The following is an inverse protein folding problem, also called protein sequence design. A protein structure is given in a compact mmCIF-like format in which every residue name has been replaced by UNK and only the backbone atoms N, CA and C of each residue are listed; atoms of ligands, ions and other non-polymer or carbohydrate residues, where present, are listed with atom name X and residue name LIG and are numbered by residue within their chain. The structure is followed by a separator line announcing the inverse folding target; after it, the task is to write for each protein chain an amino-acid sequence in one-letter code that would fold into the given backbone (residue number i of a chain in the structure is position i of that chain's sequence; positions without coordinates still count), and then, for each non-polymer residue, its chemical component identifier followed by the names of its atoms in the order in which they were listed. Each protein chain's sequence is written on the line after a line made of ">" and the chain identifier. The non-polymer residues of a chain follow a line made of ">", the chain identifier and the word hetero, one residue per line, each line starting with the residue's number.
data_IF_596240915825
#
_entry.id   IF_596240915825
#
_cell.length_a   1.000
_cell.length_b   1.000
_cell.length_c   1.000
_cell.angle_alpha   90.00
_cell.angle_beta   90.00
_cell.angle_gamma   90.00
#
_symmetry.space_group_name_H-M   'P 1'
#
loop_
_entity.id
_entity.type
_entity.pdbx_description
1 polymer ?
#
# COMPACT_ATOMS: atom_id res chain seq x y z
N UNK A 1 -12.30 7.71 17.19
CA UNK A 1 -13.10 7.63 16.90
C UNK A 1 -14.29 8.23 15.52
N UNK A 2 -13.26 7.66 14.28
CA UNK A 2 -14.20 7.57 12.94
C UNK A 2 -15.55 7.34 12.53
N UNK A 3 -16.73 7.99 12.34
CA UNK A 3 -17.81 8.37 12.54
C UNK A 3 -18.46 7.26 11.47
N UNK A 4 -19.36 6.00 11.77
CA UNK A 4 -19.63 5.16 10.93
C UNK A 4 -20.10 5.54 9.37
N UNK A 5 -20.77 7.03 9.38
CA UNK A 5 -21.07 7.84 8.27
C UNK A 5 -19.61 7.97 7.32
N UNK A 6 -18.80 8.50 7.88
CA UNK A 6 -17.37 9.17 6.95
C UNK A 6 -16.83 8.09 6.90
N UNK A 7 -17.21 6.75 7.02
CA UNK A 7 -16.16 5.13 6.39
C UNK A 7 -17.29 4.82 5.26
N UNK A 8 -18.84 5.45 5.38
CA UNK A 8 -19.59 4.74 3.60
C UNK A 8 -19.38 5.93 2.75
N UNK A 9 -18.78 7.14 3.30
CA UNK A 9 -18.28 7.85 2.14
C UNK A 9 -17.11 8.01 1.54
N UNK A 10 -16.70 7.12 2.55
CA UNK A 10 -14.67 6.76 1.97
C UNK A 10 -14.87 6.11 1.25
N UNK A 11 -15.35 4.85 1.24
CA UNK A 11 -16.43 3.37 0.26
C UNK A 11 -16.63 3.73 -0.69
N UNK A 12 -17.36 4.58 -0.86
CA UNK A 12 -18.23 5.12 -2.11
C UNK A 12 -17.58 5.87 -2.96
N UNK A 13 -17.13 6.74 -2.65
CA UNK A 13 -15.88 7.68 -3.03
C UNK A 13 -14.99 6.69 -3.78
N UNK A 14 -14.17 5.64 -2.97
CA UNK A 14 -13.42 4.49 -3.53
C UNK A 14 -13.94 4.07 -4.66
N UNK A 15 -15.08 3.23 -4.85
CA UNK A 15 -15.81 2.74 -5.82
C UNK A 15 -15.82 3.69 -6.83
N UNK A 16 -16.37 4.73 -6.91
CA UNK A 16 -16.18 5.94 -7.52
C UNK A 16 -14.74 5.57 -8.44
N UNK A 17 -13.99 6.08 -8.00
CA UNK A 17 -13.13 6.29 -8.49
C UNK A 17 -12.46 4.85 -9.27
N UNK A 18 -12.79 4.01 -8.66
CA UNK A 18 -12.10 2.48 -9.66
C UNK A 18 -13.22 2.26 -10.65
N UNK A 19 -14.30 2.94 -10.41
CA UNK A 19 -15.27 2.82 -11.95
C UNK A 19 -14.82 4.00 -13.33
N UNK A 20 -14.19 4.93 -12.69
CA UNK A 20 -13.77 5.97 -13.43
C UNK A 20 -12.56 5.70 -14.11
N UNK A 21 -11.84 5.13 -13.25
CA UNK A 21 -10.05 4.25 -13.52
C UNK A 21 -10.44 3.09 -14.22
N UNK A 22 -11.59 2.36 -14.38
CA UNK A 22 -11.96 1.34 -15.29
C UNK A 22 -12.54 2.04 -16.84
N UNK A 23 -13.27 2.81 -16.30
CA UNK A 23 -13.93 3.52 -17.47
C UNK A 23 -12.65 4.44 -18.39
N UNK A 24 -11.84 4.97 -18.00
CA UNK A 24 -10.53 5.65 -18.44
C UNK A 24 -9.87 4.77 -19.37
N UNK A 25 -9.24 3.06 -18.63
CA UNK A 25 -8.96 2.41 -19.49
C UNK A 25 -9.48 1.86 -20.05
N UNK A 26 -10.94 1.44 -20.31
CA UNK A 26 -11.67 1.51 -21.57
C UNK A 26 -11.80 2.12 -22.78
N UNK A 27 -11.52 3.77 -22.97
CA UNK A 27 -11.70 4.48 -23.62
C UNK A 27 -10.26 4.70 -24.38
N UNK A 28 -8.80 4.36 -23.19
CA UNK A 28 -7.57 4.28 -23.93
C UNK A 28 -7.42 2.57 -24.83
N UNK A 29 -8.46 1.85 -25.20
CA UNK A 29 -8.54 0.96 -25.73
C UNK A 29 -9.25 1.31 -27.01
N UNK A 30 -10.22 2.21 -27.01
CA UNK A 30 -11.15 2.68 -28.12
C UNK A 30 -10.22 3.71 -29.05
N UNK A 31 -10.55 3.98 -30.40
CA UNK A 31 -9.85 4.68 -31.29
C UNK A 31 -10.29 5.85 -30.87
N UNK A 32 -11.35 6.26 -29.99
CA UNK A 32 -11.00 8.49 -29.62
C UNK A 32 -10.85 8.41 -28.85
N UNK A 33 -9.11 9.13 -28.97
CA UNK A 33 -8.32 9.67 -27.62
C UNK A 33 -9.00 10.92 -27.06
N UNK A 34 -9.88 11.32 -26.86
CA UNK A 34 -10.42 12.35 -26.08
C UNK A 34 -11.48 12.26 -24.79
N UNK A 35 -10.47 11.99 -23.94
CA UNK A 35 -10.74 11.80 -22.38
C UNK A 35 -10.97 13.04 -21.55
N UNK A 36 -12.36 13.84 -21.51
CA UNK A 36 -11.88 14.47 -20.64
C UNK A 36 -12.03 14.20 -18.87
N UNK A 37 -11.89 13.05 -18.38
CA UNK A 37 -12.26 12.27 -17.48
C UNK A 37 -11.34 12.39 -16.36
N UNK A 38 -10.47 12.66 -16.95
CA UNK A 38 -8.84 12.84 -16.38
C UNK A 38 -9.11 14.00 -15.22
N UNK A 39 -9.61 15.08 -16.28
CA UNK A 39 -9.90 16.60 -15.33
C UNK A 39 -10.50 16.50 -14.13
N UNK A 40 -11.41 15.60 -14.51
CA UNK A 40 -12.66 15.59 -13.01
C UNK A 40 -11.65 14.71 -11.67
N UNK A 41 -10.45 13.76 -12.05
CA UNK A 41 -9.80 13.04 -11.19
C UNK A 41 -8.57 13.93 -11.03
N UNK A 42 -8.06 14.51 -11.71
CA UNK A 42 -6.87 15.44 -11.42
C UNK A 42 -7.22 17.16 -10.76
N UNK A 43 -8.84 17.18 -10.46
CA UNK A 43 -9.69 18.52 -9.74
C UNK A 43 -8.52 18.22 -8.24
N UNK A 44 -8.06 19.33 -8.28
CA UNK A 44 -7.23 19.62 -6.69
C UNK A 44 -8.36 18.79 -5.28
N UNK A 45 -9.45 19.61 -5.34
CA UNK A 45 -10.16 18.90 -4.19
C UNK A 45 -10.52 17.33 -4.39
N UNK A 46 -10.69 16.93 -5.42
CA UNK A 46 -10.51 15.45 -5.85
C UNK A 46 -9.43 14.79 -5.45
N UNK A 47 -8.24 15.00 -5.60
CA UNK A 47 -7.20 14.32 -5.70
C UNK A 47 -6.69 14.57 -4.32
N UNK A 48 -6.68 15.60 -3.13
CA UNK A 48 -6.74 15.63 -1.95
C UNK A 48 -7.75 14.45 -1.04
N UNK A 49 -8.91 14.44 -1.46
CA UNK A 49 -10.20 13.82 -1.24
C UNK A 49 -9.69 12.33 -1.12
N UNK A 50 -9.09 11.81 -2.78
CA UNK A 50 -8.64 10.77 -3.05
C UNK A 50 -7.34 10.15 -1.79
N UNK A 51 -6.25 10.94 -2.33
CA UNK A 51 -5.34 11.02 -1.03
C UNK A 51 -5.32 10.55 0.15
N UNK A 52 -6.56 11.08 1.03
CA UNK A 52 -6.87 11.10 2.32
C UNK A 52 -7.61 9.86 2.40
N UNK A 53 -8.22 9.34 1.48
CA UNK A 53 -9.02 8.45 1.42
C UNK A 53 -8.13 6.78 0.97
N UNK A 54 -7.46 6.75 0.35
CA UNK A 54 -6.30 5.83 0.40
C UNK A 54 -5.60 5.89 1.85
N UNK A 55 -5.19 6.73 1.83
CA UNK A 55 -4.45 6.85 3.65
C UNK A 55 -5.43 6.00 4.46
N UNK A 56 -6.67 6.62 4.58
CA UNK A 56 -7.76 6.00 5.66
C UNK A 56 -7.70 4.50 5.62
N UNK A 57 -8.16 4.28 3.99
CA UNK A 57 -7.96 2.98 3.77
C UNK A 57 -6.78 2.08 4.27
N UNK A 58 -5.70 2.50 3.78
CA UNK A 58 -4.98 1.62 4.27
C UNK A 58 -4.09 1.76 5.84
N UNK A 59 -4.23 2.30 6.28
CA UNK A 59 -4.44 2.53 7.83
C UNK A 59 -5.35 1.47 8.27
N UNK A 60 -6.42 1.82 8.17
CA UNK A 60 -7.35 0.85 8.80
C UNK A 60 -7.36 -0.05 8.35
N UNK A 61 -6.93 -0.67 7.22
CA UNK A 61 -6.80 -2.25 6.94
C UNK A 61 -4.82 -2.69 7.58
N UNK A 62 -4.34 -1.80 7.85
CA UNK A 62 -3.04 -2.41 8.68
C UNK A 62 -3.41 -2.33 10.03
N UNK A 63 -4.27 -1.14 10.61
CA UNK A 63 -4.92 -1.65 12.18
C UNK A 63 -5.58 -3.01 12.33
N UNK A 64 -6.30 -3.68 11.40
CA UNK A 64 -6.66 -4.71 11.50
C UNK A 64 -6.11 -5.89 11.23
N UNK A 65 -4.99 -6.27 10.42
CA UNK A 65 -3.83 -6.86 9.97
C UNK A 65 -3.78 -7.28 11.33
N UNK A 66 -2.92 -5.94 11.90
CA UNK A 66 -2.13 -6.06 13.07
C UNK A 66 -3.05 -6.74 14.43
N UNK A 67 -3.71 -6.16 14.47
CA UNK A 67 -4.52 -6.70 14.96
C UNK A 67 -5.32 -8.27 15.45
N UNK A 68 -5.03 -9.07 14.05
CA UNK A 68 -5.27 -10.66 13.71
C UNK A 68 -4.19 -11.08 14.30
N UNK A 69 -4.89 -12.52 15.37
CA UNK A 69 -4.40 -12.91 16.15
C UNK A 69 -3.23 -13.72 15.27
N UNK A 70 -3.56 -14.13 14.22
CA UNK A 70 -2.21 -15.03 12.80
C UNK A 70 -1.65 -13.96 12.02
N UNK A 71 -1.32 -12.39 12.68
CA UNK A 71 -0.57 -11.55 11.93
C UNK A 71 0.94 -11.71 12.28
N UNK A 72 1.32 -12.52 12.83
CA UNK A 72 2.83 -13.06 12.97
C UNK A 72 3.12 -14.37 12.72
N UNK A 73 2.07 -15.17 12.25
CA UNK A 73 2.42 -16.33 11.83
C UNK A 73 2.79 -16.37 10.79
N UNK A 74 3.33 -17.42 10.15
CA UNK A 74 4.00 -18.20 8.73
C UNK A 74 2.67 -18.27 8.16
N UNK A 75 2.60 -18.07 7.07
CA UNK A 75 1.47 -18.46 5.84
C UNK A 75 1.90 -19.72 5.25
N UNK A 76 3.45 -20.07 5.21
CA UNK A 76 3.92 -21.26 4.86
C UNK A 76 3.67 -22.59 5.59
N UNK A 77 2.84 -23.29 5.36
CA UNK A 77 2.71 -24.53 6.51
C UNK A 77 3.83 -25.18 6.82
N UNK A 78 4.99 -24.87 6.47
CA UNK A 78 6.24 -26.23 6.49
C UNK A 78 6.60 -25.53 7.48
N UNK A 79 6.43 -26.17 8.48
CA UNK A 79 7.51 -26.74 9.91
C UNK A 79 8.69 -26.87 8.61
N UNK A 80 10.01 -26.44 8.46
CA UNK A 80 11.18 -27.30 8.46
C UNK A 80 12.45 -26.20 8.01
N UNK A 81 13.38 -26.13 8.79
CA UNK A 81 14.69 -26.13 8.03
C UNK A 81 15.66 -24.32 8.20
N UNK A 82 16.53 -24.58 8.58
CA UNK A 82 17.17 -23.60 9.40
C UNK A 82 18.28 -22.95 7.97
N UNK A 83 17.36 -22.72 6.85
CA UNK A 83 18.54 -22.25 5.56
C UNK A 83 17.43 -21.55 4.77
N UNK A 84 16.94 -20.01 4.86
CA UNK A 84 17.21 -18.80 4.07
C UNK A 84 15.65 -18.51 3.22
N UNK A 85 14.72 -19.62 3.68
CA UNK A 85 13.47 -19.25 2.92
C UNK A 85 12.99 -18.64 3.73
N UNK A 86 12.56 -17.06 3.77
CA UNK A 86 11.95 -16.50 4.55
C UNK A 86 10.24 -16.49 4.51
N UNK A 87 9.92 -16.51 5.53
CA UNK A 87 8.67 -16.87 5.41
C UNK A 87 7.54 -15.89 5.65
N UNK A 88 6.83 -15.76 4.52
CA UNK A 88 6.19 -14.98 4.39
C UNK A 88 4.87 -14.91 5.26
N UNK A 89 4.83 -13.67 6.27
CA UNK A 89 3.77 -13.38 7.11
C UNK A 89 2.50 -12.97 6.13
N UNK A 90 1.40 -13.23 7.13
CA UNK A 90 0.00 -12.69 6.74
C UNK A 90 0.12 -10.97 6.33
N UNK A 91 0.89 -10.21 7.66
CA UNK A 91 0.91 -9.08 7.26
C UNK A 91 1.69 -8.43 6.33
N UNK A 92 3.21 -9.12 6.21
CA UNK A 92 4.04 -8.64 5.13
C UNK A 92 3.13 -8.86 4.19
N UNK A 93 2.92 -9.63 3.28
CA UNK A 93 1.64 -9.99 1.78
C UNK A 93 0.76 -9.15 1.76
N UNK A 94 -0.03 -8.69 2.77
CA UNK A 94 -1.41 -7.75 2.31
C UNK A 94 -0.84 -6.53 2.47
N UNK A 95 0.14 -5.96 3.07
CA UNK A 95 0.80 -4.93 3.38
C UNK A 95 1.36 -4.49 2.37
N UNK A 96 2.23 -5.31 1.50
CA UNK A 96 3.05 -5.38 -0.09
C UNK A 96 1.78 -5.14 -0.64
N UNK A 97 0.44 -6.41 -0.96
CA UNK A 97 -0.37 -6.30 -1.99
C UNK A 97 -1.56 -4.60 -1.92
N UNK A 98 -1.46 -4.15 -0.50
CA UNK A 98 -1.80 -2.88 -0.07
C UNK A 98 -1.34 -2.00 -0.98
N UNK A 99 -0.02 -1.57 -0.75
CA UNK A 99 1.20 -0.36 -1.70
C UNK A 99 1.01 -0.88 -2.81
N UNK A 100 0.34 -2.44 -3.47
CA UNK A 100 0.91 -2.26 -4.88
C UNK A 100 -0.88 -1.91 -5.63
N UNK A 101 -1.94 -1.94 -4.58
CA UNK A 101 -3.19 -1.58 -5.22
C UNK A 101 -3.17 -0.16 -5.02
N UNK A 102 -2.47 0.73 -4.52
CA UNK A 102 -2.16 2.10 -4.26
C UNK A 102 -1.42 2.14 -6.10
N UNK A 103 -0.25 1.81 -6.25
CA UNK A 103 0.38 2.19 -7.15
C UNK A 103 -0.66 1.85 -8.35
N UNK A 104 -1.66 0.77 -8.82
CA UNK A 104 -2.25 0.36 -9.94
C UNK A 104 -2.90 1.55 -10.45
N UNK A 105 -3.73 2.20 -8.96
CA UNK A 105 -4.88 3.02 -8.99
C UNK A 105 -4.02 4.36 -9.57
N UNK A 106 -3.59 5.01 -9.39
CA UNK A 106 -2.22 6.20 -9.83
C UNK A 106 -1.64 6.34 -10.96
N UNK A 107 -1.18 5.16 -11.19
CA UNK A 107 -0.65 5.08 -12.75
C UNK A 107 -1.15 5.35 -13.64
N UNK A 108 -2.30 5.64 -13.69
CA UNK A 108 -3.56 5.62 -15.17
C UNK A 108 -3.57 7.29 -14.83
N UNK A 109 -3.32 8.34 -13.63
CA UNK A 109 -2.66 9.69 -13.66
C UNK A 109 -2.19 10.08 -14.80
N UNK A 110 -2.23 10.76 -15.56
CA UNK A 110 -1.66 11.47 -16.91
C UNK A 110 -0.24 12.55 -16.54
N UNK A 111 -0.94 13.28 -15.42
CA UNK A 111 -0.03 14.57 -14.55
C UNK A 111 1.46 13.54 -13.78
N UNK A 112 2.43 13.98 -13.72
CA UNK A 112 3.35 13.29 -12.84
C UNK A 112 3.60 13.61 -11.56
N UNK A 113 3.01 15.13 -11.64
CA UNK A 113 2.97 15.79 -9.72
C UNK A 113 2.31 15.03 -9.09
N UNK A 114 0.89 14.53 -9.63
CA UNK A 114 -0.04 13.66 -8.82
C UNK A 114 0.28 12.43 -8.53
N UNK A 115 1.05 11.64 -9.61
CA UNK A 115 1.47 10.70 -9.01
C UNK A 115 2.66 10.81 -7.60
N UNK A 116 3.30 11.46 -8.14
CA UNK A 116 4.59 12.29 -7.07
C UNK A 116 3.82 11.98 -5.69
N UNK A 117 3.08 12.98 -5.39
CA UNK A 117 2.09 13.17 -4.74
C UNK A 117 1.33 11.50 -3.60
N UNK A 118 1.13 10.51 -4.59
CA UNK A 118 0.68 9.50 -4.13
C UNK A 118 1.82 8.30 -3.97
N UNK A 119 2.96 8.47 -4.63
CA UNK A 119 4.40 7.81 -4.61
C UNK A 119 4.80 8.82 -2.34
N UNK A 120 4.93 9.79 -2.27
CA UNK A 120 4.83 10.18 -0.88
C UNK A 120 4.02 9.67 0.03
N UNK A 121 2.42 9.45 0.07
CA UNK A 121 1.73 9.03 0.29
C UNK A 121 2.37 7.28 0.78
N UNK A 122 2.38 6.61 -0.23
CA UNK A 122 3.07 5.48 -0.13
C UNK A 122 4.49 5.44 0.68
N UNK A 123 5.25 6.70 0.82
CA UNK A 123 6.42 6.92 1.66
C UNK A 123 5.78 6.89 3.30
N UNK A 124 5.02 7.97 3.04
CA UNK A 124 4.61 7.55 4.27
C UNK A 124 3.79 6.55 5.15
N UNK A 125 3.49 6.01 4.31
CA UNK A 125 2.71 4.48 5.20
C UNK A 125 4.16 3.68 5.11
N UNK A 126 5.15 3.34 4.57
CA UNK A 126 5.95 2.84 4.71
C UNK A 126 6.47 3.48 6.33
N UNK A 127 6.95 4.59 5.87
CA UNK A 127 7.57 5.23 8.04
C UNK A 127 6.33 4.39 8.58
N UNK A 128 5.17 5.16 8.75
CA UNK A 128 4.01 4.82 9.61
C UNK A 128 4.57 2.96 10.11
N UNK A 129 4.62 1.89 8.85
CA UNK A 129 4.44 1.04 8.88
C UNK A 129 6.13 0.58 10.14
N UNK A 130 6.86 1.21 9.33
CA UNK A 130 8.46 0.61 10.24
C UNK A 130 8.17 1.36 11.51
N UNK A 131 7.86 2.38 12.13
CA UNK A 131 7.76 2.70 13.32
C UNK A 131 6.88 1.83 14.19
N UNK A 132 5.99 1.21 13.44
CA UNK A 132 5.09 0.09 14.53
C UNK A 132 5.61 -0.99 14.45
N UNK A 133 6.03 -1.23 13.40
CA UNK A 133 6.71 -2.93 14.12
C UNK A 133 8.37 -2.26 14.72
N UNK A 134 8.84 -1.19 15.13
CA UNK A 134 9.43 -0.93 16.09
C UNK A 134 9.04 -0.92 17.37
N UNK A 135 7.93 -0.58 17.06
CA UNK A 135 7.06 -0.41 18.72
C UNK A 135 6.81 -2.05 18.86
N UNK A 136 6.34 -3.25 18.19
CA UNK A 136 5.99 -4.10 18.12
C UNK A 136 7.27 -4.89 18.54
N UNK A 137 8.58 -4.77 18.36
CA UNK A 137 9.44 -5.36 18.47
C UNK A 137 9.75 -5.16 19.97
N UNK A 138 9.82 -3.94 20.15
CA UNK A 138 10.13 -3.47 21.56
C UNK A 138 9.04 -4.29 22.75
N UNK A 139 7.96 -4.60 22.47
CA UNK A 139 7.11 -5.01 23.03
C UNK A 139 7.21 -6.87 23.10
N UNK A 140 7.58 -7.07 22.16
CA UNK A 140 8.02 -8.48 22.36
C UNK A 140 10.05 -8.99 22.41
N UNK A 141 10.80 -7.54 23.15
CA UNK A 141 12.06 -7.76 23.68
C UNK A 141 12.16 -8.72 24.77
N UNK A 142 11.02 -8.76 25.64
CA UNK A 142 11.29 -9.99 27.24
C UNK A 142 11.34 -11.28 26.37
N UNK A 143 10.81 -11.42 25.25
CA UNK A 143 10.59 -12.48 24.76
C UNK A 143 11.80 -12.80 23.27
N UNK A 144 12.88 -12.56 22.77
CA UNK A 144 13.74 -12.63 21.87
C UNK A 144 14.15 -13.69 20.76
N UNK A 145 13.32 -14.74 21.09
CA UNK A 145 12.91 -15.92 20.51
C UNK A 145 11.68 -16.25 20.35
N UNK A 146 10.54 -15.54 20.67
CA UNK A 146 9.49 -15.87 20.35
C UNK A 146 8.62 -15.67 19.09
N UNK A 147 7.90 -16.65 18.76
CA UNK A 147 7.41 -16.16 16.91
C UNK A 147 6.96 -15.43 17.06
N UNK A 148 6.58 -14.33 17.56
CA UNK A 148 6.26 -13.11 17.00
C UNK A 148 7.19 -11.98 17.09
N UNK A 149 8.08 -12.00 17.75
CA UNK A 149 9.46 -11.27 17.60
C UNK A 149 10.45 -11.84 16.03
N UNK A 150 10.24 -13.17 15.68
CA UNK A 150 10.72 -13.47 14.50
C UNK A 150 9.70 -13.19 13.42
N UNK A 151 8.71 -13.05 13.12
CA UNK A 151 7.43 -13.07 12.73
C UNK A 151 8.02 -11.39 12.23
N UNK A 152 7.95 -10.42 13.06
CA UNK A 152 8.74 -9.25 12.81
C UNK A 152 9.60 -8.73 11.75
N UNK A 153 10.67 -9.93 12.12
CA UNK A 153 11.73 -9.68 11.79
C UNK A 153 11.32 -9.88 10.60
N UNK A 154 11.11 -11.41 10.16
CA UNK A 154 10.85 -11.66 8.51
C UNK A 154 9.97 -10.68 7.76
N UNK A 155 8.48 -10.04 8.15
CA UNK A 155 7.78 -9.24 8.19
C UNK A 155 9.02 -8.49 7.44
N UNK A 156 9.84 -7.30 8.17
CA UNK A 156 11.14 -6.42 7.79
C UNK A 156 11.64 -6.84 6.62
N UNK A 157 12.05 -7.94 6.69
CA UNK A 157 12.98 -8.43 5.71
C UNK A 157 12.30 -8.65 3.99
N UNK A 158 11.00 -9.24 4.39
CA UNK A 158 10.33 -9.39 3.08
C UNK A 158 9.72 -8.10 2.75
N UNK A 159 9.51 -6.79 3.38
CA UNK A 159 9.39 -5.71 2.87
C UNK A 159 10.80 -5.02 2.13
N UNK A 160 11.60 -5.27 2.72
CA UNK A 160 12.87 -4.86 2.34
C UNK A 160 13.04 -5.28 0.72
N UNK A 161 12.99 -6.55 0.44
CA UNK A 161 13.21 -7.60 -0.30
C UNK A 161 12.45 -6.95 -2.02
N UNK A 162 11.00 -6.53 -1.24
CA UNK A 162 9.54 -6.00 -2.16
C UNK A 162 10.39 -4.53 -2.52
N UNK A 163 10.73 -3.78 -1.57
CA UNK A 163 11.24 -2.57 -2.10
C UNK A 163 12.67 -2.45 -2.82
N UNK A 164 13.20 -3.58 -2.81
CA UNK A 164 14.24 -3.81 -3.83
C UNK A 164 14.37 -3.90 -5.00
N UNK A 165 13.16 -4.61 -4.93
CA UNK A 165 12.54 -4.96 -6.70
C UNK A 165 11.84 -4.08 -7.34
N UNK A 166 11.16 -2.63 -6.50
CA UNK A 166 10.32 -1.64 -6.60
C UNK A 166 10.76 -0.88 -6.99
N UNK A 167 12.31 -0.50 -6.31
CA UNK A 167 13.59 0.06 -7.14
C UNK A 167 13.74 0.31 -8.47
N UNK A 168 13.31 -1.34 -8.94
CA UNK A 168 14.24 -1.62 -10.56
C UNK A 168 12.85 -0.95 -11.18
N UNK A 169 11.83 -0.98 -11.06
CA UNK A 169 10.22 -0.35 -11.78
C UNK A 169 10.45 0.34 -12.68
N UNK A 170 10.56 0.58 -13.84
CA UNK A 170 10.38 1.36 -14.80
C UNK A 170 9.45 2.78 -14.14
N UNK A 171 8.27 2.44 -13.66
CA UNK A 171 7.62 3.48 -13.27
C UNK A 171 8.49 4.37 -11.92
N UNK A 172 9.10 3.78 -10.89
CA UNK A 172 9.63 4.19 -9.90
C UNK A 172 10.87 5.14 -10.53
N UNK A 173 11.39 4.36 -11.26
CA UNK A 173 12.57 5.13 -12.12
C UNK A 173 11.89 6.82 -12.67
N UNK A 174 11.21 6.48 -13.41
CA UNK A 174 10.73 7.84 -14.15
C UNK A 174 9.96 8.99 -13.06
N UNK A 175 9.34 8.35 -12.23
CA UNK A 175 9.02 9.70 -11.30
C UNK A 175 9.85 9.97 -10.06
N UNK A 176 11.33 9.51 -9.60
CA UNK A 176 12.79 9.96 -9.25
C UNK A 176 13.29 10.29 -10.04
N UNK A 177 13.36 10.32 -11.47
CA UNK A 177 14.13 11.37 -12.32
C UNK A 177 13.16 12.78 -12.73
N UNK A 178 12.24 12.76 -12.48
CA UNK A 178 11.43 13.95 -12.61
C UNK A 178 11.20 14.27 -11.23
N UNK A 179 12.26 14.33 -10.05
CA UNK A 179 11.83 15.09 -9.06
C UNK A 179 12.95 16.12 -8.72
N UNK A 180 14.53 15.55 -9.69
CA UNK A 180 15.59 16.47 -10.25
C UNK A 180 15.26 17.58 -11.06
#
# INVERSE_FOLDING_TARGET
>A
MTCPFYMRMTTFFGHCIDEVIAFEKGLRLSVHNQSSVHETLTGERTLEKWLRTEKTYAVEKMDALLSSDTAWLSTSGVEFDVAMVLDVTEVSEKFAKTLLAITDRYNVLPQVEHRLQFLDLQLQLLEDFQIRMVQMKNEFEDQPLGESFCGVLNILNYVILILKDWEDTTLILRLNSSRQ
#
